data_IF_514717291314
#
_entry.id   IF_514717291314
#
_cell.length_a   1.000
_cell.length_b   1.000
_cell.length_c   1.000
_cell.angle_alpha   90.00
_cell.angle_beta   90.00
_cell.angle_gamma   90.00
#
_symmetry.space_group_name_H-M   'P 1'
#
loop_
_entity.id
_entity.type
_entity.pdbx_description
1 polymer ?
#
# COMPACT_ATOMS: atom_id res chain seq x y z
N UNK A 1 -6.18 25.50 -4.66
CA UNK A 1 -5.53 24.18 -3.69
C UNK A 1 -4.48 23.20 -4.73
N UNK A 2 -4.43 22.96 -6.11
CA UNK A 2 -3.60 22.61 -6.58
C UNK A 2 -2.10 23.44 -7.18
N UNK A 3 -2.20 24.72 -6.84
CA UNK A 3 -0.69 25.74 -7.12
C UNK A 3 -0.49 25.73 -5.81
N UNK A 4 -0.77 25.71 -4.73
CA UNK A 4 0.18 25.49 -3.26
C UNK A 4 0.56 24.02 -3.55
N UNK A 5 -0.13 22.94 -3.43
CA UNK A 5 0.84 21.62 -3.58
C UNK A 5 1.76 21.64 -4.63
N UNK A 6 1.51 22.07 -5.54
CA UNK A 6 3.15 22.06 -6.79
C UNK A 6 3.68 22.96 -6.41
N UNK A 7 3.58 24.28 -5.11
CA UNK A 7 4.93 25.12 -5.24
C UNK A 7 5.68 24.93 -4.37
N UNK A 8 4.88 24.23 -2.72
CA UNK A 8 5.80 23.75 -1.86
C UNK A 8 6.38 21.99 -2.16
N UNK A 9 6.17 21.20 -3.29
CA UNK A 9 6.74 20.27 -3.96
C UNK A 9 7.64 20.53 -4.47
N UNK A 10 7.36 21.68 -5.11
CA UNK A 10 8.33 22.32 -6.31
C UNK A 10 9.98 22.54 -5.48
N UNK A 11 9.51 23.70 -4.15
CA UNK A 11 10.42 23.38 -3.02
C UNK A 11 11.45 22.65 -2.27
N UNK A 12 10.65 21.20 -2.38
CA UNK A 12 11.59 20.00 -1.53
C UNK A 12 11.85 19.09 -2.60
N UNK A 13 11.33 19.25 -4.25
CA UNK A 13 12.09 18.61 -4.94
C UNK A 13 13.52 19.53 -5.74
N UNK A 14 13.41 20.78 -5.75
CA UNK A 14 14.93 21.16 -6.14
C UNK A 14 16.08 21.12 -4.55
N UNK A 15 15.74 20.93 -3.50
CA UNK A 15 16.26 21.23 -2.25
C UNK A 15 16.58 19.76 -2.06
N UNK A 16 15.45 18.45 -2.44
CA UNK A 16 15.87 16.61 -2.02
C UNK A 16 16.19 16.15 -2.88
N UNK A 17 16.20 16.91 -4.61
CA UNK A 17 16.27 15.83 -5.57
C UNK A 17 14.89 14.86 -5.83
N UNK A 18 13.58 15.23 -5.37
CA UNK A 18 12.71 14.53 -5.56
C UNK A 18 11.91 14.21 -6.86
N UNK A 19 11.48 13.18 -7.67
CA UNK A 19 10.75 12.81 -8.74
C UNK A 19 9.82 13.88 -9.39
N UNK A 20 9.55 14.17 -10.36
CA UNK A 20 8.71 15.12 -11.28
C UNK A 20 7.16 14.92 -10.64
N UNK A 21 6.41 16.49 -10.26
CA UNK A 21 5.26 16.55 -9.82
C UNK A 21 4.20 15.51 -10.09
N UNK A 22 4.22 15.30 -11.23
CA UNK A 22 2.70 14.48 -11.60
C UNK A 22 3.50 13.02 -12.03
N UNK A 23 4.62 12.91 -11.99
CA UNK A 23 4.77 11.15 -11.93
C UNK A 23 4.28 10.81 -10.51
N UNK A 24 4.75 11.81 -9.49
CA UNK A 24 4.47 11.27 -8.00
C UNK A 24 3.05 11.10 -7.66
N UNK A 25 2.53 12.56 -8.54
CA UNK A 25 1.05 12.25 -8.08
C UNK A 25 -0.04 11.86 -8.48
N UNK A 26 0.79 11.11 -9.35
CA UNK A 26 -0.35 9.77 -9.92
C UNK A 26 -0.08 8.67 -8.78
N UNK A 27 1.07 8.38 -8.64
CA UNK A 27 1.00 7.56 -7.52
C UNK A 27 0.57 7.28 -6.13
N UNK A 28 0.86 8.63 -5.17
CA UNK A 28 1.08 9.47 -4.08
C UNK A 28 -0.22 9.99 -3.96
N UNK A 29 -1.33 10.73 -4.85
CA UNK A 29 -2.59 11.72 -4.52
C UNK A 29 -2.03 13.12 -4.02
N UNK A 30 -0.87 13.38 -4.03
CA UNK A 30 -0.23 14.51 -3.22
C UNK A 30 -1.35 15.83 -3.04
N UNK A 31 -1.93 15.88 -4.62
CA UNK A 31 -2.92 16.97 -4.68
C UNK A 31 -4.07 16.78 -3.68
N UNK A 32 -4.00 15.84 -2.82
CA UNK A 32 -4.84 15.52 -2.01
C UNK A 32 -4.88 16.48 -0.52
N UNK A 33 -3.17 16.74 -0.22
CA UNK A 33 -2.70 17.72 0.57
C UNK A 33 -3.76 19.00 0.36
N UNK A 34 -4.24 19.07 1.50
CA UNK A 34 -4.82 20.22 2.57
C UNK A 34 -3.83 21.39 2.68
N UNK A 35 -3.95 22.96 2.43
CA UNK A 35 -3.46 23.73 3.12
C UNK A 35 -3.91 23.75 4.03
N UNK A 36 -2.87 24.66 5.27
CA UNK A 36 -3.36 25.37 6.25
C UNK A 36 -3.07 23.88 7.10
N UNK A 37 -3.61 22.78 6.97
CA UNK A 37 -3.65 21.89 8.73
C UNK A 37 -2.27 21.07 9.42
N UNK A 38 -1.50 21.48 8.41
CA UNK A 38 0.03 20.89 9.40
C UNK A 38 1.50 21.91 9.77
N UNK A 39 1.34 23.33 9.04
CA UNK A 39 2.58 24.03 8.64
C UNK A 39 3.45 23.25 7.86
N UNK A 40 3.82 22.52 7.64
CA UNK A 40 5.30 21.62 7.39
C UNK A 40 4.36 20.48 6.11
N UNK A 41 4.56 21.14 5.05
CA UNK A 41 4.66 20.36 4.32
C UNK A 41 5.15 18.85 4.22
N UNK A 42 6.50 18.56 4.20
CA UNK A 42 7.48 17.54 4.36
C UNK A 42 6.35 17.06 5.01
N UNK A 43 6.11 16.89 6.08
CA UNK A 43 5.12 15.80 7.16
C UNK A 43 3.90 15.47 6.79
N UNK A 44 3.18 16.72 5.25
CA UNK A 44 2.11 16.06 4.53
C UNK A 44 2.51 15.46 3.48
N UNK A 45 3.72 15.40 3.38
CA UNK A 45 3.89 15.02 2.17
C UNK A 45 4.40 13.10 2.43
N UNK A 46 5.03 12.94 3.61
CA UNK A 46 5.63 11.97 4.66
C UNK A 46 4.08 11.36 4.83
N UNK A 47 3.07 11.55 5.29
CA UNK A 47 2.23 10.77 5.45
C UNK A 47 1.47 10.38 4.83
N UNK A 48 0.95 11.44 3.40
CA UNK A 48 0.47 10.41 2.42
C UNK A 48 1.23 9.49 1.57
N UNK A 49 2.74 9.51 1.90
CA UNK A 49 3.15 8.45 1.21
C UNK A 49 3.17 7.08 2.10
N UNK A 50 3.44 7.18 3.34
CA UNK A 50 3.17 6.76 4.15
C UNK A 50 2.05 5.93 4.38
N UNK A 51 0.43 6.37 4.44
CA UNK A 51 -0.69 6.19 4.14
C UNK A 51 -1.13 5.28 2.86
N UNK A 52 0.25 5.29 1.27
CA UNK A 52 -0.15 3.77 0.94
C UNK A 52 0.63 2.80 1.24
N UNK A 53 1.62 2.91 2.16
CA UNK A 53 2.14 2.13 2.64
C UNK A 53 1.01 0.80 3.45
N UNK A 54 0.42 1.82 4.02
CA UNK A 54 -0.29 1.41 5.29
C UNK A 54 -1.81 0.83 4.38
N UNK A 55 -2.14 1.87 3.42
CA UNK A 55 -3.13 0.96 2.60
C UNK A 55 -2.90 -1.08 1.95
N UNK A 56 -1.33 -0.57 2.15
CA UNK A 56 -1.30 -2.29 1.30
C UNK A 56 -1.16 -3.50 2.50
N UNK A 57 -0.41 -3.02 3.62
CA UNK A 57 -0.60 -3.66 4.91
C UNK A 57 -2.31 -3.83 5.29
N UNK A 58 -2.69 -3.36 5.01
CA UNK A 58 -4.58 -3.21 5.43
C UNK A 58 -4.91 -4.34 4.67
N UNK A 59 -4.79 -4.37 3.17
CA UNK A 59 -5.06 -5.35 1.93
C UNK A 59 -4.61 -6.78 2.51
N UNK A 60 -3.07 -6.90 2.99
CA UNK A 60 -3.22 -8.10 3.26
C UNK A 60 -3.44 -8.79 4.45
N UNK A 61 -3.72 -7.86 5.72
CA UNK A 61 -3.69 -8.34 7.40
C UNK A 61 -4.43 -9.66 7.29
N UNK A 62 -5.70 -9.75 6.54
CA UNK A 62 -7.10 -10.31 6.86
C UNK A 62 -6.14 -12.19 6.27
N UNK A 63 -5.29 -12.03 5.09
CA UNK A 63 -4.75 -13.42 4.86
C UNK A 63 -3.50 -13.88 6.31
N UNK A 64 -2.89 -12.73 6.66
CA UNK A 64 -1.96 -13.27 7.67
C UNK A 64 -2.88 -13.62 8.91
N UNK A 65 -3.75 -13.17 9.19
CA UNK A 65 -4.92 -13.09 10.58
C UNK A 65 -6.01 -13.43 10.17
N UNK A 66 -6.56 -14.86 9.82
CA UNK A 66 -7.95 -14.84 9.21
C UNK A 66 -8.69 -14.72 10.22
N UNK A 67 -9.68 -13.60 9.88
CA UNK A 67 -11.02 -13.47 10.88
C UNK A 67 -11.45 -14.66 10.37
N UNK A 68 -12.23 -15.53 11.07
CA UNK A 68 -12.77 -17.28 10.66
C UNK A 68 -14.08 -16.91 10.28
N UNK A 69 -14.94 -15.77 10.13
CA UNK A 69 -16.32 -15.02 10.35
C UNK A 69 -16.53 -14.57 8.63
N UNK A 70 -15.40 -14.25 8.13
CA UNK A 70 -15.51 -13.45 7.07
C UNK A 70 -15.54 -14.38 5.63
N UNK A 71 -16.83 -14.13 4.96
CA UNK A 71 -17.81 -15.12 4.11
C UNK A 71 -16.54 -15.19 2.49
N UNK A 72 -15.85 -13.61 2.90
CA UNK A 72 -14.41 -14.14 1.90
C UNK A 72 -12.84 -14.79 2.03
N UNK A 73 -12.91 -15.11 3.12
CA UNK A 73 -11.69 -15.91 4.29
C UNK A 73 -12.55 -17.24 4.12
N UNK A 74 -13.64 -17.74 3.94
CA UNK A 74 -14.37 -18.95 3.93
C UNK A 74 -14.32 -19.68 2.62
N UNK A 75 -14.04 -18.61 1.41
CA UNK A 75 -13.47 -19.27 0.05
C UNK A 75 -12.36 -19.35 0.01
N UNK A 76 -11.10 -18.31 0.20
CA UNK A 76 -10.14 -18.34 0.11
C UNK A 76 -9.00 -18.80 1.23
N UNK A 77 -9.25 -20.04 2.18
CA UNK A 77 -8.90 -19.97 3.26
C UNK A 77 -8.15 -21.47 3.11
N UNK A 78 -8.88 -22.38 1.95
CA UNK A 78 -8.33 -23.90 1.54
C UNK A 78 -7.23 -23.17 1.01
N UNK A 79 -6.99 -22.73 0.28
CA UNK A 79 -5.94 -22.15 -1.19
C UNK A 79 -4.84 -21.31 -0.27
N UNK A 80 -5.41 -20.54 0.49
CA UNK A 80 -4.30 -19.14 0.74
C UNK A 80 -3.06 -19.43 1.50
N UNK A 81 -2.87 -20.81 1.95
CA UNK A 81 -1.90 -21.61 2.54
C UNK A 81 -0.58 -21.43 1.40
N UNK A 82 -1.21 -21.54 0.16
CA UNK A 82 0.05 -21.86 -1.39
C UNK A 82 0.53 -20.44 -0.91
N UNK A 83 0.10 -19.83 -1.23
CA UNK A 83 0.03 -18.32 -1.21
C UNK A 83 1.12 -17.76 0.13
N UNK A 84 0.64 -18.04 1.27
CA UNK A 84 1.41 -17.74 2.55
C UNK A 84 2.61 -17.10 2.92
N UNK A 85 3.72 -17.69 2.12
CA UNK A 85 4.94 -17.28 2.27
C UNK A 85 5.48 -16.08 1.33
N UNK A 86 4.93 -15.95 0.03
CA UNK A 86 5.29 -15.05 -0.62
C UNK A 86 4.30 -13.49 -0.50
N UNK A 87 3.67 -13.87 0.03
CA UNK A 87 2.48 -12.48 0.93
C UNK A 87 3.11 -12.31 1.96
N UNK A 88 3.54 -13.25 2.92
CA UNK A 88 4.69 -12.58 4.36
C UNK A 88 5.95 -12.26 3.89
N UNK A 89 6.67 -12.44 3.34
CA UNK A 89 7.83 -12.00 2.30
C UNK A 89 7.33 -9.69 2.06
N UNK A 90 6.64 -10.25 1.70
CA UNK A 90 5.96 -8.75 0.86
C UNK A 90 5.79 -7.90 1.77
N UNK A 91 4.95 -8.91 2.98
CA UNK A 91 4.17 -8.05 4.22
C UNK A 91 5.04 -7.62 4.63
N UNK A 92 6.51 -8.33 5.37
CA UNK A 92 7.54 -8.10 6.19
C UNK A 92 8.33 -6.58 5.44
N UNK A 93 8.68 -6.39 4.02
CA UNK A 93 9.08 -5.53 3.76
C UNK A 93 8.56 -4.27 3.71
N UNK A 94 7.26 -4.15 3.26
CA UNK A 94 6.02 -2.94 3.85
C UNK A 94 6.01 -2.62 5.15
N UNK A 95 5.91 -3.77 6.17
CA UNK A 95 6.22 -3.41 7.35
C UNK A 95 7.76 -2.65 7.96
N UNK A 96 8.26 -2.95 7.47
CA UNK A 96 10.00 -2.24 7.60
C UNK A 96 9.65 -0.42 7.33
N UNK A 97 8.93 -0.64 6.06
CA UNK A 97 8.72 0.38 5.51
C UNK A 97 7.90 1.27 6.75
N UNK A 98 6.91 1.09 6.55
CA UNK A 98 5.90 1.43 7.34
C UNK A 98 6.72 2.11 9.23
N UNK A 99 7.35 1.36 9.36
CA UNK A 99 7.66 1.66 10.70
C UNK A 99 9.01 2.72 10.05
N UNK A 100 9.42 2.53 9.14
CA UNK A 100 10.76 3.64 8.87
C UNK A 100 9.45 5.14 8.83
N UNK A 101 8.45 5.22 7.95
CA UNK A 101 7.28 6.13 7.92
C UNK A 101 6.85 6.85 9.47
N UNK A 102 7.04 6.18 10.29
CA UNK A 102 6.93 6.62 11.60
C UNK A 102 8.35 7.28 12.14
N UNK A 103 8.89 6.47 12.18
CA UNK A 103 10.63 6.83 12.86
C UNK A 103 10.85 8.07 12.11
N UNK A 104 11.04 8.29 10.85
CA UNK A 104 11.71 9.88 10.51
C UNK A 104 10.56 10.64 10.23
N UNK A 105 9.03 10.74 10.63
CA UNK A 105 8.47 11.79 11.16
C UNK A 105 9.27 12.43 12.76
N UNK A 106 10.13 11.33 13.22
CA UNK A 106 10.38 11.69 14.77
C UNK A 106 11.74 12.46 14.48
N UNK A 107 12.20 11.99 13.18
CA UNK A 107 13.73 12.57 12.95
C UNK A 107 14.53 13.94 12.21
N UNK A 108 13.05 14.56 11.35
CA UNK A 108 13.19 15.18 11.05
C UNK A 108 13.12 15.65 9.49
N UNK A 109 13.09 17.11 8.54
CA UNK A 109 12.60 16.85 7.20
C UNK A 109 13.71 15.85 6.14
N UNK A 110 14.73 16.06 6.95
CA UNK A 110 15.88 15.55 5.82
C UNK A 110 15.92 14.21 5.66
N UNK A 111 15.40 13.44 6.58
CA UNK A 111 15.23 12.24 7.02
C UNK A 111 13.83 11.61 6.23
N UNK A 112 12.93 12.15 6.01
CA UNK A 112 11.55 12.33 5.80
C UNK A 112 11.48 12.37 4.63
N UNK A 113 11.98 13.08 3.94
CA UNK A 113 12.18 13.16 2.52
C UNK A 113 13.37 12.06 1.92
N UNK A 114 14.31 11.58 2.43
CA UNK A 114 15.01 10.44 2.64
C UNK A 114 14.08 9.39 1.88
N UNK A 115 13.25 9.21 3.35
CA UNK A 115 12.11 8.07 3.00
C UNK A 115 11.58 8.11 1.92
N UNK A 116 10.78 9.14 1.65
CA UNK A 116 9.64 9.96 0.29
C UNK A 116 10.54 9.01 -0.92
N UNK A 117 11.95 9.60 -1.26
CA UNK A 117 12.56 9.04 -2.39
C UNK A 117 12.89 7.78 -2.18
N UNK A 118 13.00 6.92 -0.92
CA UNK A 118 12.93 5.61 -0.98
C UNK A 118 12.19 4.65 -1.33
N UNK A 119 10.88 5.31 -0.76
CA UNK A 119 9.60 4.43 -1.29
C UNK A 119 9.10 4.70 -2.81
N UNK A 120 9.80 5.68 -3.57
CA UNK A 120 9.34 6.15 -4.51
C UNK A 120 10.89 4.89 -5.33
N UNK A 121 11.56 4.53 -4.85
CA UNK A 121 12.07 3.79 -5.60
C UNK A 121 11.26 2.29 -5.90
N UNK A 122 10.91 1.73 -4.85
CA UNK A 122 10.41 0.43 -4.28
C UNK A 122 8.50 0.27 -4.55
N UNK A 123 8.04 1.94 -4.99
CA UNK A 123 6.57 1.30 -5.34
C UNK A 123 6.00 0.76 -6.31
N UNK A 124 6.58 0.46 -7.39
CA UNK A 124 6.78 -0.13 -8.32
C UNK A 124 6.51 -1.80 -8.54
N UNK A 125 8.12 -2.46 -7.45
CA UNK A 125 8.15 -3.85 -7.47
C UNK A 125 7.09 -3.92 -6.24
N UNK A 126 6.61 -3.27 -5.47
CA UNK A 126 5.47 -3.64 -4.74
C UNK A 126 4.09 -3.42 -5.33
N UNK A 127 3.76 -2.65 -6.35
CA UNK A 127 3.15 -2.77 -7.17
C UNK A 127 2.59 -4.43 -8.18
N UNK A 128 3.70 -4.45 -8.35
CA UNK A 128 4.39 -5.74 -9.50
C UNK A 128 3.36 -6.96 -8.38
N UNK A 129 4.13 -6.93 -6.95
CA UNK A 129 3.55 -8.11 -5.89
C UNK A 129 2.51 -8.31 -6.15
N UNK A 130 1.78 -7.08 -5.55
CA UNK A 130 0.21 -6.66 -5.43
C UNK A 130 -0.49 -7.35 -6.65
N UNK A 131 -0.42 -6.82 -7.43
CA UNK A 131 -0.98 -7.47 -8.74
C UNK A 131 -1.37 -9.03 -9.10
N UNK A 132 0.25 -9.11 -8.81
CA UNK A 132 0.13 -10.89 -8.81
C UNK A 132 -0.40 -11.96 -7.86
N UNK A 133 -0.82 -10.88 -6.42
CA UNK A 133 -1.27 -11.92 -5.79
C UNK A 133 -2.71 -11.56 -5.84
N UNK A 134 -2.82 -10.60 -5.94
CA UNK A 134 -4.55 -10.30 -6.42
C UNK A 134 -4.90 -11.28 -7.72
N UNK A 135 -4.33 -11.52 -8.62
CA UNK A 135 -4.54 -12.34 -9.52
C UNK A 135 -4.79 -13.54 -9.28
N UNK A 136 -3.79 -14.32 -8.40
CA UNK A 136 -3.60 -15.46 -8.22
C UNK A 136 -5.20 -15.65 -7.21
N UNK A 137 -5.56 -14.68 -6.36
CA UNK A 137 -6.38 -14.88 -5.15
C UNK A 137 -7.66 -14.74 -6.13
N UNK A 138 -7.71 -13.85 -7.26
CA UNK A 138 -9.16 -14.16 -8.03
C UNK A 138 -8.97 -15.08 -8.95
N UNK A 139 -8.20 -16.21 -9.01
CA UNK A 139 -8.06 -17.64 -9.63
C UNK A 139 -8.42 -18.45 -8.66
N UNK A 140 -8.38 -18.77 -7.79
CA UNK A 140 -8.97 -19.33 -6.01
C UNK A 140 -10.33 -18.70 -5.75
N UNK A 141 -10.65 -18.10 -6.15
CA UNK A 141 -12.15 -17.47 -5.78
C UNK A 141 -13.00 -18.01 -6.88
N UNK A 142 -12.63 -17.67 -8.45
CA UNK A 142 -13.14 -18.19 -9.56
C UNK A 142 -13.01 -20.31 -9.21
N UNK A 143 -12.69 -20.41 -9.12
CA UNK A 143 -12.40 -21.96 -9.06
C UNK A 143 -13.28 -22.73 -8.13
N UNK A 144 -13.33 -22.14 -6.91
CA UNK A 144 -14.58 -22.18 -6.22
C UNK A 144 -16.35 -21.91 -6.16
N UNK A 145 -15.77 -20.88 -7.41
CA UNK A 145 -17.58 -20.62 -8.04
C UNK A 145 -17.87 -22.07 -8.91
N UNK A 146 -16.97 -22.35 -9.76
CA UNK A 146 -17.16 -23.91 -10.27
C UNK A 146 -17.51 -25.08 -9.77
N UNK A 147 -17.29 -25.27 -8.22
CA UNK A 147 -17.81 -26.78 -7.88
C UNK A 147 -19.12 -26.71 -7.77
N UNK A 148 -19.71 -27.40 -9.30
CA UNK A 148 -20.72 -27.62 -9.32
C UNK A 148 -22.01 -27.82 -8.66
N UNK A 149 -23.24 -27.58 -9.08
CA UNK A 149 -24.29 -27.70 -8.80
C UNK A 149 -24.25 -29.51 -8.37
N UNK A 150 -24.14 -30.02 -7.53
CA UNK A 150 -24.50 -31.20 -7.10
C UNK A 150 -25.56 -31.43 -6.61
N UNK A 151 -26.56 -31.77 -7.51
CA UNK A 151 -28.07 -32.23 -7.06
C UNK A 151 -27.88 -33.66 -6.19
N UNK A 152 -28.76 -33.49 -4.78
CA UNK A 152 -28.40 -34.05 -3.99
C UNK A 152 -27.65 -33.44 -2.61
N UNK A 153 -28.71 -32.89 -2.09
CA UNK A 153 -29.24 -33.65 -0.62
C UNK A 153 -30.58 -33.40 -0.62
N UNK A 154 -31.70 -33.75 -0.75
CA UNK A 154 -32.67 -33.82 0.24
C UNK A 154 -33.13 -35.22 0.09
N UNK A 155 -32.64 -35.67 1.17
CA UNK A 155 -32.65 -36.92 2.21
C UNK A 155 -33.43 -36.79 3.78
#
# INVERSE_FOLDING_TARGET
MDDYVKTEYKKLQQKYNLPEYKKFNDVFEIVSIEENKSGKFANALTRVVHGKIKFFLTFFDPFLLPQPNSAYMMIVSKDIGRLREGLLEVYKELMVDYNNGYLVLLKGEKEMMNYVKDIWKKHEAYKKKLIKFIEELNKIVLKTTDVKENKGYLG
#
